data_IF_781428544403
#
_entry.id   IF_781428544403
#
_cell.length_a   1.000
_cell.length_b   1.000
_cell.length_c   1.000
_cell.angle_alpha   90.00
_cell.angle_beta   90.00
_cell.angle_gamma   90.00
#
_symmetry.space_group_name_H-M   'P 1'
#
loop_
_entity.id
_entity.type
_entity.pdbx_description
1 polymer ?
#
# COMPACT_ATOMS: atom_id res chain seq x y z
N UNK A 1 -14.18 -15.15 -9.16
CA UNK A 1 -14.31 -15.43 -7.68
C UNK A 1 -14.14 -14.62 -6.75
N UNK A 2 -12.75 -14.03 -6.65
CA UNK A 2 -13.04 -12.33 -5.73
C UNK A 2 -13.80 -11.51 -5.92
N UNK A 3 -14.37 -11.16 -7.23
CA UNK A 3 -15.18 -10.19 -7.67
C UNK A 3 -17.03 -10.52 -6.60
N UNK A 4 -16.86 -11.90 -6.43
CA UNK A 4 -18.49 -12.32 -5.50
C UNK A 4 -18.26 -12.21 -4.23
N UNK A 5 -16.71 -12.29 -3.66
CA UNK A 5 -16.70 -12.14 -2.09
C UNK A 5 -16.87 -10.22 -2.02
N UNK A 6 -16.18 -9.39 -3.31
CA UNK A 6 -15.86 -8.52 -3.01
C UNK A 6 -17.40 -7.47 -2.76
N UNK A 7 -18.17 -8.02 -3.73
CA UNK A 7 -19.36 -7.79 -4.21
C UNK A 7 -20.51 -7.86 -2.87
N UNK A 8 -19.97 -9.04 -2.08
CA UNK A 8 -20.77 -9.18 -0.90
C UNK A 8 -20.59 -8.25 0.39
N UNK A 9 -19.04 -8.55 0.26
CA UNK A 9 -18.73 -7.19 1.02
C UNK A 9 -19.52 -5.73 0.58
N UNK A 10 -18.90 -5.05 -0.35
CA UNK A 10 -20.30 -3.65 -0.63
C UNK A 10 -21.38 -4.11 -0.31
N UNK A 11 -21.82 -5.32 -0.38
CA UNK A 11 -23.89 -4.84 -0.29
C UNK A 11 -23.55 -5.12 1.64
N UNK A 12 -22.86 -5.69 2.37
CA UNK A 12 -23.30 -5.77 3.68
C UNK A 12 -22.61 -4.88 4.65
N UNK A 13 -21.74 -3.57 3.55
CA UNK A 13 -20.69 -2.72 4.22
C UNK A 13 -19.90 -2.87 4.66
N UNK A 14 -18.78 -4.05 4.71
CA UNK A 14 -17.68 -4.63 5.30
C UNK A 14 -16.69 -3.89 4.77
N UNK A 15 -15.67 -3.54 5.17
CA UNK A 15 -14.78 -2.95 4.69
C UNK A 15 -13.51 -4.25 3.72
N UNK A 16 -12.57 -3.45 3.23
CA UNK A 16 -11.99 -4.80 2.43
C UNK A 16 -10.79 -3.94 1.74
N UNK A 17 -9.55 -4.69 1.68
CA UNK A 17 -8.44 -4.21 1.16
C UNK A 17 -8.21 -5.22 -0.43
N UNK A 18 -7.91 -4.77 -1.84
CA UNK A 18 -7.58 -4.95 -2.79
C UNK A 18 -6.30 -4.62 -3.24
N UNK A 19 -4.83 -6.01 -3.94
CA UNK A 19 -4.01 -4.96 -4.03
C UNK A 19 -3.77 -6.04 -5.93
N UNK A 20 -3.72 -5.28 -6.84
CA UNK A 20 -4.22 -5.99 -8.18
C UNK A 20 -3.23 -5.26 -8.68
N UNK A 21 -2.04 -5.99 -9.39
CA UNK A 21 -1.06 -5.45 -10.21
C UNK A 21 -1.00 -5.32 -11.53
N UNK A 22 -2.76 -5.89 -12.25
CA UNK A 22 -3.02 -6.01 -13.79
C UNK A 22 -4.08 -4.73 -13.79
N UNK A 23 -4.99 -4.09 -12.99
CA UNK A 23 -5.67 -3.25 -12.94
C UNK A 23 -6.95 -3.59 -13.03
N UNK A 24 -7.14 -4.62 -13.59
CA UNK A 24 -8.73 -5.17 -14.20
C UNK A 24 -9.53 -5.62 -13.14
N UNK A 25 -9.51 -6.10 -12.04
CA UNK A 25 -10.21 -6.44 -10.90
C UNK A 25 -10.57 -5.46 -10.47
N UNK A 26 -9.63 -3.89 -10.74
CA UNK A 26 -9.55 -2.62 -10.21
C UNK A 26 -10.98 -2.17 -10.56
N UNK A 27 -10.76 -1.74 -12.13
CA UNK A 27 -11.96 -1.80 -12.73
C UNK A 27 -13.17 -2.33 -12.45
N UNK A 28 -13.30 -3.49 -12.46
CA UNK A 28 -14.65 -3.88 -12.16
C UNK A 28 -15.43 -3.48 -10.68
N UNK A 29 -14.55 -3.73 -9.68
CA UNK A 29 -15.14 -2.96 -8.18
C UNK A 29 -15.20 -1.48 -8.71
N UNK A 30 -14.71 -0.75 -8.99
CA UNK A 30 -15.41 0.52 -9.02
C UNK A 30 -16.65 0.53 -10.19
N UNK A 31 -16.82 -0.09 -11.56
CA UNK A 31 -18.04 -0.48 -11.79
C UNK A 31 -19.36 -1.20 -10.86
N UNK A 32 -18.79 -1.99 -10.13
CA UNK A 32 -19.71 -2.28 -9.13
C UNK A 32 -20.30 -1.34 -7.54
N UNK A 33 -19.47 -0.27 -7.43
CA UNK A 33 -19.42 0.95 -6.63
C UNK A 33 -20.01 2.11 -7.35
N UNK A 34 -20.32 2.46 -8.44
CA UNK A 34 -21.14 3.43 -9.38
C UNK A 34 -22.07 2.51 -9.52
N UNK A 35 -22.75 1.31 -9.40
CA UNK A 35 -23.84 0.44 -9.50
C UNK A 35 -24.78 0.87 -8.40
N UNK A 36 -23.66 0.47 -7.25
CA UNK A 36 -24.20 0.47 -5.50
C UNK A 36 -24.57 1.64 -5.36
N UNK A 37 -24.10 2.95 -5.73
CA UNK A 37 -24.03 3.99 -4.99
C UNK A 37 -24.54 5.28 -6.51
N UNK A 38 -25.84 4.84 -7.21
CA UNK A 38 -25.97 5.50 -8.44
C UNK A 38 -26.64 6.91 -7.81
N UNK A 39 -27.02 7.03 -6.57
CA UNK A 39 -27.83 8.40 -6.23
C UNK A 39 -26.91 9.52 -5.86
N UNK A 40 -26.90 10.90 -6.70
CA UNK A 40 -26.22 11.88 -6.70
C UNK A 40 -25.14 12.32 -4.98
N UNK A 41 -26.01 11.89 -3.93
CA UNK A 41 -25.93 11.77 -2.62
C UNK A 41 -25.06 11.23 -1.90
N UNK A 42 -24.47 9.85 -3.02
CA UNK A 42 -23.66 8.38 -2.30
C UNK A 42 -22.22 9.16 -3.10
N UNK A 43 -22.02 10.08 -3.43
CA UNK A 43 -20.28 10.75 -4.68
C UNK A 43 -19.82 11.15 -2.73
N UNK A 44 -20.77 11.75 -2.23
CA UNK A 44 -19.73 11.91 -0.51
C UNK A 44 -19.62 10.44 0.37
N UNK A 45 -20.19 9.71 0.48
CA UNK A 45 -20.09 8.43 0.86
C UNK A 45 -19.13 7.52 0.45
N UNK A 46 -18.67 7.45 -0.99
CA UNK A 46 -17.80 7.30 -2.05
C UNK A 46 -16.26 7.80 -1.80
N UNK A 47 -16.21 8.80 -1.61
CA UNK A 47 -15.16 9.64 -1.37
C UNK A 47 -14.41 9.39 0.62
N UNK A 48 -15.66 9.13 1.29
CA UNK A 48 -15.59 9.09 2.34
C UNK A 48 -14.90 7.72 2.68
N UNK A 49 -15.40 6.63 2.00
CA UNK A 49 -15.04 5.38 1.77
C UNK A 49 -14.28 4.44 0.78
N UNK A 50 -13.59 5.06 0.37
CA UNK A 50 -12.74 4.47 -1.04
C UNK A 50 -11.22 5.25 -0.84
N UNK A 51 -10.78 4.50 -0.81
CA UNK A 51 -9.05 4.69 -0.62
C UNK A 51 -8.34 4.52 -2.16
N UNK A 52 -8.26 4.47 -3.40
CA UNK A 52 -7.90 4.65 -4.02
C UNK A 52 -6.19 4.92 -4.17
N UNK A 53 -5.35 4.31 -4.45
CA UNK A 53 -3.95 4.13 -4.72
C UNK A 53 -3.80 3.74 -5.80
N UNK A 54 -3.07 5.33 -6.90
CA UNK A 54 -2.29 4.60 -7.81
C UNK A 54 -1.10 5.20 -7.60
N UNK A 55 0.10 4.24 -7.71
CA UNK A 55 1.16 4.83 -7.50
C UNK A 55 2.06 5.40 -8.70
N UNK A 56 1.31 5.51 -9.74
CA UNK A 56 1.39 6.18 -11.10
C UNK A 56 1.11 7.30 -11.22
N UNK A 57 0.32 7.81 -10.55
CA UNK A 57 -0.76 9.52 -10.54
C UNK A 57 0.01 10.17 -9.42
N UNK A 58 0.67 11.24 -9.41
CA UNK A 58 1.23 12.21 -8.71
C UNK A 58 0.20 12.82 -7.87
N UNK A 59 -0.84 13.21 -8.11
CA UNK A 59 -1.92 13.75 -7.64
C UNK A 59 -2.79 12.80 -6.76
N UNK A 60 -2.46 11.57 -6.44
CA UNK A 60 -3.33 10.54 -6.28
C UNK A 60 -2.12 9.52 -5.42
N UNK A 61 -0.92 9.39 -5.30
CA UNK A 61 -0.63 8.35 -4.90
C UNK A 61 -0.19 8.81 -3.21
N UNK A 62 -0.81 8.00 -2.38
CA UNK A 62 -0.49 7.46 -0.72
C UNK A 62 1.48 7.22 -0.92
N UNK A 63 1.80 7.80 -0.40
CA UNK A 63 3.62 7.67 -0.16
C UNK A 63 3.76 6.76 1.12
N UNK A 64 4.55 5.41 0.96
CA UNK A 64 5.19 5.38 2.41
C UNK A 64 6.42 4.80 2.59
N UNK A 65 6.93 5.32 3.57
CA UNK A 65 8.38 4.98 3.78
C UNK A 65 8.55 3.79 5.13
N UNK A 66 8.81 2.80 4.44
CA UNK A 66 9.28 1.24 5.22
C UNK A 66 10.49 1.65 6.12
N UNK A 67 11.04 2.44 6.08
CA UNK A 67 12.00 3.46 7.17
C UNK A 67 11.89 4.15 8.20
N UNK A 68 9.71 4.14 7.58
CA UNK A 68 9.30 5.44 9.11
C UNK A 68 9.70 4.56 10.44
N UNK A 69 9.83 5.84 11.21
CA UNK A 69 10.09 5.11 12.99
C UNK A 69 8.24 4.93 13.41
N UNK A 70 8.46 3.65 13.63
CA UNK A 70 7.55 2.63 14.14
C UNK A 70 7.57 3.05 16.10
N UNK A 71 6.40 3.24 16.97
CA UNK A 71 6.60 3.34 17.77
C UNK A 71 6.85 1.89 18.90
N UNK A 72 8.02 1.50 19.32
CA UNK A 72 8.35 0.54 19.69
C UNK A 72 9.43 -0.64 19.57
N UNK A 73 9.28 -0.11 17.67
CA UNK A 73 10.33 -1.03 16.82
C UNK A 73 11.69 -0.47 16.60
N UNK A 74 12.59 -1.21 16.90
CA UNK A 74 14.23 -0.39 16.05
C UNK A 74 14.62 0.17 14.98
N UNK A 75 15.46 1.01 14.51
CA UNK A 75 15.80 0.35 13.29
C UNK A 75 16.51 -0.61 12.85
N UNK A 76 16.89 -1.25 13.41
CA UNK A 76 17.68 -2.66 13.14
C UNK A 76 16.64 -3.69 12.88
N UNK A 77 15.37 -3.61 14.29
CA UNK A 77 14.51 -4.55 13.72
C UNK A 77 13.59 -4.35 12.36
N UNK A 78 13.19 -3.23 11.79
CA UNK A 78 12.82 -2.86 10.62
C UNK A 78 13.93 -3.26 9.82
N UNK A 79 14.93 -2.72 9.45
CA UNK A 79 16.23 -3.34 8.47
C UNK A 79 15.99 -4.33 8.66
N UNK A 80 15.77 -5.51 9.42
CA UNK A 80 16.14 -7.04 9.22
C UNK A 80 14.71 -7.47 8.61
N UNK A 81 13.59 -7.19 8.71
CA UNK A 81 12.86 -7.49 7.59
C UNK A 81 12.58 -7.16 6.38
N UNK A 82 12.87 -5.72 6.25
CA UNK A 82 13.32 -5.50 4.84
C UNK A 82 14.28 -6.41 4.45
N UNK A 83 15.31 -6.51 4.88
CA UNK A 83 16.32 -7.49 4.61
C UNK A 83 15.97 -8.84 4.24
N UNK A 84 14.74 -9.16 5.03
CA UNK A 84 14.19 -10.72 4.62
C UNK A 84 13.23 -10.23 4.16
N UNK A 85 12.61 -9.58 3.38
CA UNK A 85 11.63 -9.29 2.18
C UNK A 85 12.85 -9.44 0.95
N UNK A 86 13.46 -8.09 0.85
CA UNK A 86 14.75 -8.49 -0.52
C UNK A 86 15.49 -9.47 -0.76
N UNK A 87 15.98 -10.38 0.39
CA UNK A 87 15.93 -12.01 0.57
C UNK A 87 15.55 -12.64 -0.34
N UNK A 88 14.26 -13.14 -0.25
CA UNK A 88 12.69 -13.37 -0.74
C UNK A 88 12.89 -13.19 -2.26
N UNK A 89 12.91 -11.93 -2.37
CA UNK A 89 12.72 -11.62 -4.06
C UNK A 89 14.03 -12.03 -4.80
N UNK A 90 15.17 -11.68 -4.46
CA UNK A 90 16.35 -12.13 -4.98
C UNK A 90 17.11 -12.89 -4.40
N UNK A 91 16.45 -13.94 -4.22
CA UNK A 91 16.87 -15.65 -3.60
C UNK A 91 18.62 -15.68 -4.03
N UNK A 92 18.46 -15.93 -5.86
CA UNK A 92 19.21 -16.36 -6.34
C UNK A 92 20.80 -15.18 -6.92
N UNK A 93 20.19 -14.37 -6.28
CA UNK A 93 21.79 -13.08 -6.12
C UNK A 93 21.96 -12.88 -4.90
N UNK A 94 21.54 -13.78 -4.17
CA UNK A 94 21.52 -13.04 -2.46
C UNK A 94 23.48 -13.38 -2.08
N UNK A 95 23.82 -12.59 -1.52
CA UNK A 95 25.37 -12.91 -0.90
C UNK A 95 25.02 -12.16 0.27
N UNK A 96 26.33 -12.66 1.28
CA UNK A 96 26.56 -12.43 2.42
C UNK A 96 27.28 -10.87 2.39
N UNK A 97 28.07 -10.57 1.73
CA UNK A 97 28.13 -8.96 1.45
C UNK A 97 27.15 -8.47 1.21
N UNK A 98 26.64 -8.67 0.35
CA UNK A 98 25.24 -7.63 0.03
C UNK A 98 24.06 -7.59 1.10
N UNK A 99 23.85 -8.69 2.22
CA UNK A 99 23.14 -8.82 3.19
C UNK A 99 23.84 -7.38 4.01
N UNK A 100 25.09 -7.67 4.63
CA UNK A 100 25.97 -6.90 5.38
C UNK A 100 25.39 -5.16 5.17
N UNK A 101 26.03 -5.28 4.18
CA UNK A 101 25.81 -3.52 3.09
C UNK A 101 24.50 -3.37 2.97
N UNK A 102 23.18 -3.94 2.77
CA UNK A 102 21.93 -3.39 2.86
C UNK A 102 21.26 -3.49 4.69
N UNK A 103 22.47 -4.23 5.50
CA UNK A 103 21.62 -3.98 6.66
C UNK A 103 21.56 -2.74 7.16
N UNK A 104 23.14 -2.74 7.19
CA UNK A 104 23.78 -1.49 7.85
C UNK A 104 23.38 -0.21 6.99
N UNK A 105 23.29 -0.04 5.89
CA UNK A 105 22.35 1.34 4.78
C UNK A 105 21.47 1.46 5.35
N UNK A 106 20.12 0.46 5.30
CA UNK A 106 18.82 0.62 5.71
C UNK A 106 18.90 1.06 7.62
N UNK A 107 19.92 0.37 8.63
CA UNK A 107 19.74 1.06 9.63
C UNK A 107 20.19 2.92 9.57
N UNK A 108 21.34 2.81 9.26
CA UNK A 108 21.94 4.47 8.88
C UNK A 108 20.71 5.22 8.64
N UNK A 109 20.04 4.61 7.60
CA UNK A 109 19.00 5.73 6.84
C UNK A 109 17.69 5.79 7.72
N UNK A 110 17.33 4.89 8.15
CA UNK A 110 16.12 4.72 9.89
C UNK A 110 16.93 5.33 10.73
N UNK A 111 17.55 5.63 11.14
CA UNK A 111 18.43 6.38 12.36
C UNK A 111 18.77 7.88 12.08
N UNK A 112 18.44 7.97 10.87
CA UNK A 112 19.03 9.72 10.23
C UNK A 112 17.35 9.95 9.97
N UNK A 113 16.34 9.31 10.19
CA UNK A 113 14.87 9.25 9.57
C UNK A 113 15.36 9.88 7.71
N UNK A 114 15.84 9.34 6.94
CA UNK A 114 15.80 9.55 5.72
C UNK A 114 15.45 8.51 4.95
N UNK A 115 14.61 8.78 3.43
CA UNK A 115 14.24 7.46 2.82
C UNK A 115 15.33 6.78 1.72
N UNK A 116 14.64 6.02 1.59
CA UNK A 116 15.52 5.15 0.50
C UNK A 116 15.94 5.21 -1.00
N UNK A 117 14.69 6.28 -1.36
CA UNK A 117 15.02 7.64 -2.61
C UNK A 117 15.48 8.65 -2.46
N UNK A 118 15.82 9.40 -1.74
CA UNK A 118 15.73 10.95 -1.17
C UNK A 118 14.71 11.63 -1.08
N UNK A 119 13.65 11.05 -1.61
CA UNK A 119 12.54 12.27 -1.18
C UNK A 119 11.82 11.72 0.44
N UNK A 120 11.20 12.90 0.78
CA UNK A 120 10.14 12.90 1.65
C UNK A 120 8.91 12.24 1.32
N UNK A 121 8.66 11.15 1.59
CA UNK A 121 7.53 10.33 1.37
C UNK A 121 6.57 10.92 2.18
N UNK A 122 5.82 12.26 2.33
CA UNK A 122 5.18 12.48 3.36
C UNK A 122 3.28 12.28 2.74
N UNK A 123 3.01 10.83 3.01
CA UNK A 123 1.66 10.39 3.18
C UNK A 123 1.22 10.67 4.22
N UNK A 124 0.31 11.29 4.27
CA UNK A 124 -0.78 11.99 5.32
C UNK A 124 -1.39 10.74 5.32
N UNK A 125 -1.17 9.86 6.52
CA UNK A 125 -1.52 8.43 7.26
C UNK A 125 -2.79 9.00 7.41
N UNK A 126 -3.91 8.64 6.78
CA UNK A 126 -5.61 9.18 6.68
C UNK A 126 -5.86 7.93 8.07
N UNK A 127 -6.48 8.09 8.64
CA UNK A 127 -6.11 6.79 9.98
C UNK A 127 -7.80 6.48 8.90
N UNK A 128 -7.80 5.20 8.14
CA UNK A 128 -8.75 4.66 7.74
C UNK A 128 -9.62 4.41 8.30
N UNK A 129 -10.94 4.35 8.26
CA UNK A 129 -12.26 3.97 8.95
C UNK A 129 -12.04 2.06 8.47
N UNK A 130 -12.70 1.66 9.65
CA UNK A 130 -12.60 0.12 9.15
C UNK A 130 -13.44 -0.52 8.07
N UNK A 131 -14.65 0.58 7.90
CA UNK A 131 -15.36 0.35 6.59
C UNK A 131 -14.75 1.17 5.40
N UNK A 132 -13.68 1.80 5.72
CA UNK A 132 -12.84 1.80 4.02
C UNK A 132 -12.65 0.78 3.13
N UNK A 133 -12.67 0.85 2.10
CA UNK A 133 -12.47 -0.33 0.63
C UNK A 133 -10.98 0.65 0.58
N UNK A 134 -10.14 -0.05 0.25
CA UNK A 134 -8.68 -0.18 -0.09
C UNK A 134 -7.95 -0.26 -1.00
N UNK A 135 -8.03 -0.23 -2.46
CA UNK A 135 -7.44 -0.59 -3.35
C UNK A 135 -6.16 0.01 -3.64
N UNK A 136 -5.61 -1.13 -4.38
CA UNK A 136 -3.74 -0.70 -4.72
C UNK A 136 -4.06 -1.00 -6.31
N UNK A 137 -3.75 -0.37 -6.95
CA UNK A 137 -3.16 -0.93 -8.47
C UNK A 137 -1.94 -0.32 -9.23
N UNK A 138 -1.24 -1.48 -9.16
CA UNK A 138 0.13 -1.69 -10.13
C UNK A 138 -0.30 -1.24 -11.84
N UNK A 139 0.45 -0.63 -12.67
CA UNK A 139 0.39 -0.47 -14.04
C UNK A 139 1.17 -1.87 -14.40
N UNK A 140 0.32 -2.51 -15.64
CA UNK A 140 1.18 -3.73 -16.29
C UNK A 140 2.65 -3.14 -16.66
N UNK A 141 4.09 -3.94 -16.43
CA UNK A 141 4.86 -3.51 -17.74
C UNK A 141 5.15 -3.63 -19.13
#
# INVERSE_FOLDING_TARGET
FLEFLIQQDIEKGNGFGVIDPHGDLIEDIKGFLACYYDEPRDEKKISERVVLIEPTDPDFSVTFNPLDKLSNVSAAEQANELVSAFKKIWADSWGVRMEDLMRNSLIALGEAGLTLAGRALVGNAYLVPPETLFFYQALPL
#
